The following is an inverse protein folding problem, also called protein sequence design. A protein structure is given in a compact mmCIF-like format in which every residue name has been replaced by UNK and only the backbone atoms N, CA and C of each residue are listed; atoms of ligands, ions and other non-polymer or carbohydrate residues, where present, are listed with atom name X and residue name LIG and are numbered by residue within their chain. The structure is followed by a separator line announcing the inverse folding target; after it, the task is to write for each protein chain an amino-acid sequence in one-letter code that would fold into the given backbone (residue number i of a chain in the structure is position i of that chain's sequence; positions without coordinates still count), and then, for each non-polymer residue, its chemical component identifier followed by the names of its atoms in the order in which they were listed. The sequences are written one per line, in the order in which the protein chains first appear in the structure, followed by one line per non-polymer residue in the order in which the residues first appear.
data_IF_417922551785
#
_entry.id   IF_417922551785
#
_cell.length_a   1.000
_cell.length_b   1.000
_cell.length_c   1.000
_cell.angle_alpha   90.00
_cell.angle_beta   90.00
_cell.angle_gamma   90.00
#
_symmetry.space_group_name_H-M   'P 1'
#
loop_
_entity.id
_entity.type
_entity.pdbx_description
1 polymer ?
#
# COMPACT_ATOMS: atom_id res chain seq x y z
N UNK A 1 14.90 -31.03 24.12
CA UNK A 1 16.22 -30.00 23.14
C UNK A 1 14.55 -28.73 22.60
N UNK A 2 15.17 -27.91 23.38
CA UNK A 2 14.76 -26.65 23.03
C UNK A 2 14.29 -26.03 21.73
N UNK A 3 13.45 -24.97 21.57
CA UNK A 3 12.76 -25.17 20.35
C UNK A 3 13.35 -24.47 19.10
N UNK A 4 13.80 -25.17 18.31
CA UNK A 4 14.51 -24.94 17.33
C UNK A 4 14.23 -24.50 16.09
N UNK A 5 13.03 -23.87 16.29
CA UNK A 5 12.45 -22.99 15.15
C UNK A 5 12.12 -21.94 15.55
N UNK A 6 12.51 -20.63 14.59
CA UNK A 6 12.26 -19.25 14.92
C UNK A 6 11.06 -18.91 14.37
N UNK A 7 10.25 -18.43 15.33
CA UNK A 7 8.73 -18.23 14.87
C UNK A 7 9.10 -16.93 13.59
N UNK A 8 8.01 -16.65 12.66
CA UNK A 8 8.15 -16.47 11.93
C UNK A 8 7.43 -14.45 12.22
N UNK A 9 8.16 -13.53 11.65
CA UNK A 9 7.97 -12.52 11.75
C UNK A 9 7.23 -11.14 10.51
N UNK A 10 6.68 -10.72 10.52
CA UNK A 10 6.36 -9.92 9.59
C UNK A 10 7.29 -8.75 9.74
N UNK A 11 8.02 -8.54 8.40
CA UNK A 11 8.52 -7.56 7.54
C UNK A 11 7.87 -6.05 7.08
N UNK A 12 8.10 -5.22 8.41
CA UNK A 12 7.58 -3.97 8.14
C UNK A 12 8.97 -3.24 7.47
N UNK A 13 8.63 -2.63 6.37
CA UNK A 13 9.93 -1.54 6.37
C UNK A 13 9.50 0.10 6.53
N UNK A 14 10.79 0.74 7.10
CA UNK A 14 10.67 1.61 7.26
C UNK A 14 9.92 2.88 6.01
N UNK A 15 9.16 3.38 5.98
CA UNK A 15 8.37 3.87 4.78
C UNK A 15 8.58 5.71 5.00
N UNK A 16 9.07 6.16 3.89
CA UNK A 16 8.97 7.79 3.70
C UNK A 16 7.63 8.16 3.45
N UNK A 17 7.19 9.32 3.95
CA UNK A 17 6.10 9.97 3.32
C UNK A 17 6.38 10.61 1.66
N UNK A 18 5.92 10.43 1.11
CA UNK A 18 5.97 10.62 -0.22
C UNK A 18 4.67 12.17 -0.55
N UNK A 19 4.78 12.46 -1.93
CA UNK A 19 3.70 13.19 -2.69
C UNK A 19 2.27 12.70 -2.15
N UNK A 20 1.39 14.05 -1.66
CA UNK A 20 0.59 13.52 -1.39
C UNK A 20 -0.56 14.59 -2.53
N UNK A 21 -1.67 14.06 -3.52
CA UNK A 21 -2.97 14.92 -3.41
C UNK A 21 -3.42 15.39 -2.65
N UNK A 22 -3.89 16.83 -3.84
CA UNK A 22 -5.09 17.54 -2.95
C UNK A 22 -6.21 16.42 -2.42
N UNK A 23 -6.79 16.93 -1.16
CA UNK A 23 -7.78 15.93 -0.72
C UNK A 23 -8.80 15.66 -1.39
N UNK A 24 -9.29 16.40 -2.54
CA UNK A 24 -10.52 16.59 -3.57
C UNK A 24 -10.04 15.72 -4.41
N UNK A 25 -8.63 15.54 -5.10
CA UNK A 25 -8.10 14.60 -6.07
C UNK A 25 -7.97 12.77 -5.21
N UNK A 26 -7.67 12.71 -4.03
CA UNK A 26 -7.89 11.91 -2.90
C UNK A 26 -8.83 11.21 -2.74
N UNK A 27 -10.00 12.26 -2.59
CA UNK A 27 -11.41 11.29 -2.71
C UNK A 27 -12.04 10.64 -3.89
N UNK A 28 -11.96 11.25 -4.77
CA UNK A 28 -11.79 10.79 -6.31
C UNK A 28 -11.49 9.39 -6.48
N UNK A 29 -10.35 9.62 -5.92
CA UNK A 29 -9.41 8.29 -6.47
C UNK A 29 -9.33 6.98 -5.86
N UNK A 30 -9.58 7.20 -4.39
CA UNK A 30 -9.77 6.38 -3.49
C UNK A 30 -8.07 6.06 -2.91
N UNK A 31 -7.56 7.33 -2.53
CA UNK A 31 -6.46 7.13 -2.27
C UNK A 31 -5.60 8.47 -2.46
N UNK A 32 -5.20 9.06 -1.57
CA UNK A 32 -4.29 10.73 -1.32
C UNK A 32 -3.18 10.29 -1.76
N UNK A 33 -2.77 8.67 -1.62
CA UNK A 33 -1.55 8.94 -2.23
C UNK A 33 -1.21 8.41 -3.49
N UNK A 34 -0.40 8.93 -4.39
CA UNK A 34 -0.10 8.84 -5.91
C UNK A 34 0.23 7.29 -6.36
N UNK A 35 1.07 6.75 -5.85
CA UNK A 35 1.94 5.51 -5.55
C UNK A 35 0.96 4.55 -5.62
N UNK A 36 0.01 4.49 -4.81
CA UNK A 36 -1.03 3.21 -4.11
C UNK A 36 -2.20 3.48 -5.31
N UNK A 37 -2.26 4.83 -6.17
CA UNK A 37 -3.22 4.27 -7.44
C UNK A 37 -3.75 3.49 -8.19
N UNK A 38 -3.94 2.76 -8.34
CA UNK A 38 -4.69 1.24 -9.39
C UNK A 38 -5.38 1.54 -10.20
N UNK A 39 -6.06 2.69 -10.75
CA UNK A 39 -7.54 2.16 -11.95
C UNK A 39 -7.67 0.65 -12.46
N UNK A 40 -8.53 0.37 -11.99
CA UNK A 40 -8.86 -1.01 -12.65
C UNK A 40 -9.42 -0.42 -14.63
N UNK A 41 -8.52 -1.18 -15.01
CA UNK A 41 -8.64 -1.57 -16.75
C UNK A 41 -10.27 -2.57 -16.51
N UNK A 42 -11.13 -1.51 -17.50
CA UNK A 42 -12.68 -2.00 -18.00
C UNK A 42 -11.69 -3.29 -18.45
N UNK A 43 -12.63 -4.67 -17.95
CA UNK A 43 -12.38 -5.65 -18.59
C UNK A 43 -13.12 -5.80 -19.95
N UNK A 44 -12.49 -5.58 -21.23
CA UNK A 44 -13.15 -5.78 -22.65
C UNK A 44 -14.10 -6.71 -22.29
N UNK A 45 -15.54 -6.81 -23.03
CA UNK A 45 -16.72 -7.85 -22.70
C UNK A 45 -16.84 -8.80 -23.71
#
# INVERSE_FOLDING_TARGET
MGPRFKLAQAYVPIQRLDRLWPPEVGLMRGTIFPELYRPYRRKER
#
